data_IF_037225831204
#
_entry.id   IF_037225831204
#
_cell.length_a   1.000
_cell.length_b   1.000
_cell.length_c   1.000
_cell.angle_alpha   90.00
_cell.angle_beta   90.00
_cell.angle_gamma   90.00
#
_symmetry.space_group_name_H-M   'P 1'
#
loop_
_entity.id
_entity.type
_entity.pdbx_description
1 polymer ?
#
# COMPACT_ATOMS: atom_id res chain seq x y z
N UNK A 1 13.87 18.45 -16.58
CA UNK A 1 14.21 17.88 -15.15
C UNK A 1 13.38 18.13 -14.50
N UNK A 2 12.63 16.97 -13.51
CA UNK A 2 11.98 17.75 -12.61
C UNK A 2 12.85 17.76 -11.05
N UNK A 3 12.04 18.48 -10.08
CA UNK A 3 12.35 17.85 -8.71
C UNK A 3 12.41 16.71 -8.06
N UNK A 4 10.89 16.37 -8.40
CA UNK A 4 10.57 15.22 -7.86
C UNK A 4 9.75 14.51 -8.90
N UNK A 5 10.05 13.13 -8.85
CA UNK A 5 8.77 12.24 -9.44
C UNK A 5 9.02 11.12 -8.24
N UNK A 6 7.50 11.10 -8.41
CA UNK A 6 6.45 9.95 -7.61
C UNK A 6 6.31 8.83 -8.56
N UNK A 7 6.37 7.39 -8.00
CA UNK A 7 6.10 6.31 -8.45
C UNK A 7 5.43 5.84 -8.00
N UNK A 8 3.84 5.86 -8.13
CA UNK A 8 2.61 5.16 -7.61
C UNK A 8 1.87 6.13 -7.30
N UNK A 9 0.56 5.68 -6.93
CA UNK A 9 -0.80 6.61 -7.23
C UNK A 9 -1.82 5.42 -5.99
N UNK A 10 -1.30 5.57 -4.99
CA UNK A 10 -1.75 4.35 -3.81
C UNK A 10 -1.82 6.01 -2.57
N UNK A 11 -2.18 5.85 -1.39
CA UNK A 11 -2.18 6.80 -0.57
C UNK A 11 -0.76 7.51 0.00
N UNK A 12 -0.02 6.65 -0.17
CA UNK A 12 1.35 7.06 -0.30
C UNK A 12 1.83 7.98 -1.22
N UNK A 13 1.72 8.23 -2.25
CA UNK A 13 1.74 7.92 -3.57
C UNK A 13 1.69 9.72 -3.62
N UNK A 14 0.01 9.93 -3.28
CA UNK A 14 -0.36 10.97 -3.42
C UNK A 14 -0.15 12.13 -2.38
N UNK A 15 -0.36 11.46 -0.97
CA UNK A 15 0.53 12.29 0.46
C UNK A 15 1.47 12.47 0.08
N UNK A 16 2.26 12.23 -0.64
CA UNK A 16 3.57 12.99 -1.41
C UNK A 16 3.97 13.34 -2.14
N UNK A 17 2.79 13.23 -3.12
CA UNK A 17 2.87 14.94 -4.27
C UNK A 17 2.35 16.26 -3.70
N UNK A 18 0.86 16.27 -2.51
CA UNK A 18 0.36 16.98 -1.80
C UNK A 18 1.63 17.63 -0.83
N UNK A 19 2.32 17.04 -0.76
CA UNK A 19 2.97 17.78 0.42
C UNK A 19 4.14 18.47 -0.73
N UNK A 20 5.07 17.57 -1.86
CA UNK A 20 5.90 18.15 -2.59
C UNK A 20 4.92 19.26 -3.11
N UNK A 21 4.13 19.19 -3.69
CA UNK A 21 3.25 20.45 -4.42
C UNK A 21 3.26 21.46 -3.67
N UNK A 22 2.73 21.30 -2.22
CA UNK A 22 2.44 23.00 -1.61
C UNK A 22 4.02 23.17 -1.10
N UNK A 23 4.98 22.69 -1.14
CA UNK A 23 6.42 22.78 -1.50
C UNK A 23 6.98 23.38 -2.63
N UNK A 24 5.90 23.52 -3.43
CA UNK A 24 6.44 24.40 -5.24
C UNK A 24 7.44 23.52 -5.55
N UNK A 25 7.31 22.04 -5.31
CA UNK A 25 8.15 21.33 -5.99
C UNK A 25 7.85 20.86 -7.67
N UNK A 26 6.77 21.19 -7.74
CA UNK A 26 6.18 20.77 -9.36
C UNK A 26 6.48 19.18 -9.20
N UNK A 27 5.41 18.33 -8.77
CA UNK A 27 6.09 16.97 -8.38
C UNK A 27 5.36 16.48 -10.06
N UNK A 28 6.15 15.61 -10.35
CA UNK A 28 5.61 14.25 -11.53
C UNK A 28 5.25 12.88 -10.85
N UNK A 29 3.22 12.31 -10.61
CA UNK A 29 3.60 11.35 -10.34
C UNK A 29 2.71 10.70 -11.57
N UNK A 30 3.64 9.43 -11.27
CA UNK A 30 2.97 8.38 -12.33
C UNK A 30 2.47 7.58 -11.78
N UNK A 31 1.38 7.01 -12.49
CA UNK A 31 0.18 6.50 -11.68
C UNK A 31 0.02 5.15 -12.34
N UNK A 32 0.86 4.34 -12.56
CA UNK A 32 0.13 3.30 -13.89
C UNK A 32 -1.22 3.28 -14.72
N UNK A 33 -1.08 3.15 -15.78
CA UNK A 33 -2.06 3.01 -16.75
C UNK A 33 -3.35 1.95 -16.41
N UNK A 34 -3.15 1.52 -15.58
CA UNK A 34 -3.60 -0.07 -15.17
C UNK A 34 -4.46 0.37 -13.56
N UNK A 35 -3.42 0.49 -12.97
CA UNK A 35 -3.71 0.46 -11.58
C UNK A 35 -3.63 1.45 -10.95
N UNK A 36 -4.27 2.44 -11.39
CA UNK A 36 -4.23 4.13 -10.55
C UNK A 36 -5.14 4.17 -9.55
N UNK A 37 -4.63 4.17 -8.22
CA UNK A 37 -5.26 4.28 -7.13
C UNK A 37 -4.92 3.28 -6.00
N UNK A 38 -3.99 2.46 -6.77
CA UNK A 38 -3.44 1.28 -6.14
C UNK A 38 -4.79 0.26 -5.59
N UNK A 39 -4.37 -0.70 -4.45
CA UNK A 39 -5.31 -1.75 -3.76
C UNK A 39 -6.31 -1.10 -3.16
N UNK A 40 -6.41 0.46 -2.94
CA UNK A 40 -7.98 0.95 -2.61
C UNK A 40 -8.88 1.02 -3.52
N UNK A 41 -8.72 0.49 -4.64
CA UNK A 41 -9.59 0.23 -5.75
C UNK A 41 -10.20 -0.53 -5.96
N UNK A 42 -10.26 -1.40 -4.96
CA UNK A 42 -10.32 -2.80 -4.90
C UNK A 42 -11.22 -3.52 -3.83
N UNK A 43 -11.04 -2.05 -2.85
CA UNK A 43 -12.20 -2.30 -2.05
C UNK A 43 -13.42 -1.34 -2.10
N UNK A 44 -14.57 -1.97 -1.21
CA UNK A 44 -15.81 -1.21 -1.02
C UNK A 44 -15.65 0.23 0.18
N UNK A 45 -15.58 -0.78 1.32
CA UNK A 45 -16.24 0.45 2.57
C UNK A 45 -14.26 0.66 3.29
N UNK A 46 -14.43 1.50 3.39
CA UNK A 46 -13.11 1.82 4.38
C UNK A 46 -13.79 2.74 5.53
N UNK A 47 -13.66 1.97 6.41
CA UNK A 47 -14.10 2.84 8.17
C UNK A 47 -13.02 3.00 9.05
N UNK A 48 -11.79 2.67 9.17
CA UNK A 48 -10.71 2.92 9.71
C UNK A 48 -9.87 4.24 8.89
N UNK A 49 -9.89 5.08 7.75
CA UNK A 49 -9.23 6.44 7.55
C UNK A 49 -9.84 7.45 8.19
N UNK A 50 -9.18 7.33 9.13
CA UNK A 50 -9.81 8.97 9.78
C UNK A 50 -10.11 10.39 9.13
N UNK A 51 -11.06 10.55 9.64
CA UNK A 51 -11.86 11.83 8.92
C UNK A 51 -13.16 11.48 7.86
N UNK A 52 -13.35 9.79 7.90
CA UNK A 52 -14.71 9.92 7.44
C UNK A 52 -15.95 9.10 8.53
N UNK A 53 -16.29 9.21 9.31
CA UNK A 53 -16.81 9.12 10.54
C UNK A 53 -17.79 8.05 9.86
N UNK A 54 -18.49 8.21 8.87
CA UNK A 54 -19.70 7.64 8.17
C UNK A 54 -18.86 6.28 7.00
N UNK A 55 -17.42 5.99 7.22
CA UNK A 55 -16.99 5.47 6.43
C UNK A 55 -16.62 6.17 4.96
N UNK A 56 -15.95 5.73 4.07
CA UNK A 56 -15.86 6.00 2.35
C UNK A 56 -15.61 5.04 1.70
N UNK A 57 -15.92 5.05 0.50
CA UNK A 57 -15.46 3.89 -0.41
C UNK A 57 -13.97 3.86 -0.83
N UNK A 58 -13.51 2.60 -0.84
CA UNK A 58 -12.30 2.73 -1.94
C UNK A 58 -11.75 4.03 -2.47
N UNK A 59 -12.54 3.42 -3.98
CA UNK A 59 -12.24 4.56 -4.86
C UNK A 59 -12.70 6.14 -4.68
N UNK A 60 -13.55 6.46 -3.95
CA UNK A 60 -14.08 7.67 -3.84
C UNK A 60 -12.69 8.42 -2.85
N UNK A 61 -11.88 7.77 -1.76
CA UNK A 61 -11.17 7.84 -0.79
C UNK A 61 -9.57 8.13 -2.05
N UNK A 62 -9.52 7.15 -2.79
CA UNK A 62 -8.85 7.86 -4.12
C UNK A 62 -8.86 9.02 -4.57
N UNK A 63 -9.87 9.13 -5.07
CA UNK A 63 -10.24 10.05 -6.13
C UNK A 63 -9.84 11.33 -5.68
N UNK A 64 -10.94 11.45 -4.39
CA UNK A 64 -10.11 12.60 -3.16
C UNK A 64 -8.78 13.05 -3.21
N UNK A 65 -7.88 12.01 -2.67
CA UNK A 65 -6.34 12.46 -2.63
C UNK A 65 -6.00 12.58 -4.12
N UNK A 66 -6.75 11.86 -4.95
CA UNK A 66 -5.72 12.42 -6.64
C UNK A 66 -6.45 13.90 -6.90
N UNK A 67 -7.97 14.27 -6.83
CA UNK A 67 -8.37 15.94 -6.54
C UNK A 67 -7.41 16.61 -5.79
N UNK A 68 -6.82 16.23 -4.66
CA UNK A 68 -6.11 17.33 -3.60
C UNK A 68 -5.05 16.97 -4.13
N UNK A 69 -4.04 16.08 -4.89
CA UNK A 69 -2.69 16.48 -5.40
C UNK A 69 -2.74 17.50 -6.51
N UNK A 70 -3.82 17.10 -7.57
CA UNK A 70 -3.98 18.18 -8.90
C UNK A 70 -3.86 19.60 -8.12
N UNK A 71 -5.28 19.77 -7.61
CA UNK A 71 -5.27 21.04 -7.09
C UNK A 71 -3.98 21.82 -6.18
N UNK A 72 -3.43 21.28 -6.23
CA UNK A 72 -1.86 21.91 -5.51
C UNK A 72 -0.95 21.83 -6.88
N UNK A 73 -1.37 21.53 -7.72
CA UNK A 73 -0.76 21.22 -8.89
C UNK A 73 0.49 20.52 -9.13
N UNK A 74 0.00 19.38 -8.91
CA UNK A 74 0.85 17.64 -8.84
C UNK A 74 0.35 17.38 -10.40
N UNK A 75 1.85 17.33 -11.42
CA UNK A 75 1.24 16.38 -12.68
C UNK A 75 1.55 15.19 -12.83
N UNK A 76 0.16 14.57 -13.03
CA UNK A 76 -0.27 12.82 -12.82
C UNK A 76 -0.37 12.45 -14.43
N UNK A 77 0.58 11.44 -14.77
CA UNK A 77 0.77 10.67 -15.85
C UNK A 77 -0.30 8.93 -15.65
N UNK A 78 -0.59 9.28 -16.34
CA UNK A 78 -1.62 7.81 -16.28
C UNK A 78 -0.61 6.72 -17.40
N UNK A 79 0.61 6.39 -16.85
CA UNK A 79 1.19 5.81 -17.61
C UNK A 79 2.52 4.38 -17.12
N UNK A 80 2.71 3.45 -16.89
CA UNK A 80 3.61 2.64 -16.23
C UNK A 80 5.27 2.83 -16.57
N UNK A 81 5.68 2.54 -15.00
CA UNK A 81 7.38 3.10 -14.74
C UNK A 81 8.10 1.54 -15.56
N UNK A 82 8.53 1.30 -16.60
CA UNK A 82 9.70 0.20 -16.96
C UNK A 82 11.15 0.02 -16.46
N UNK A 83 11.23 1.13 -16.42
CA UNK A 83 12.72 1.03 -16.38
C UNK A 83 13.21 2.55 -15.03
N UNK A 84 14.11 2.36 -14.20
CA UNK A 84 15.02 3.45 -13.60
C UNK A 84 16.52 3.14 -13.34
N UNK A 85 17.06 4.50 -13.63
CA UNK A 85 18.41 4.06 -13.17
C UNK A 85 18.71 5.46 -12.31
N UNK A 86 18.93 4.98 -11.21
CA UNK A 86 18.96 5.87 -9.96
C UNK A 86 20.49 6.11 -9.44
N UNK A 87 21.58 5.87 -9.71
CA UNK A 87 22.77 6.20 -9.65
C UNK A 87 23.06 7.63 -10.10
N UNK A 88 24.36 8.31 -9.18
CA UNK A 88 24.30 9.84 -9.36
C UNK A 88 23.42 10.70 -8.91
N UNK A 89 23.79 11.61 -9.51
CA UNK A 89 23.10 12.97 -9.12
C UNK A 89 21.51 13.09 -10.03
N UNK A 90 21.36 12.53 -10.75
CA UNK A 90 20.40 13.20 -11.85
C UNK A 90 19.44 11.65 -12.11
N UNK A 91 18.72 11.08 -11.74
CA UNK A 91 17.83 9.50 -11.73
C UNK A 91 17.21 9.87 -13.17
N UNK A 92 16.87 8.82 -13.18
CA UNK A 92 16.38 8.56 -14.68
C UNK A 92 15.24 7.53 -14.60
N UNK A 93 13.88 8.19 -15.19
CA UNK A 93 12.60 7.16 -15.07
C UNK A 93 11.84 6.68 -16.61
N UNK A 94 11.85 5.82 -17.09
CA UNK A 94 11.80 5.33 -18.04
C UNK A 94 10.26 5.02 -18.08
N UNK A 95 9.40 5.54 -18.97
CA UNK A 95 7.83 5.21 -18.71
C UNK A 95 7.34 5.16 -20.26
N UNK A 96 6.50 4.30 -20.25
CA UNK A 96 5.97 3.64 -21.50
C UNK A 96 6.94 2.57 -22.40
N UNK A 97 5.80 2.68 -23.56
CA UNK A 97 6.95 1.39 -24.11
C UNK A 97 6.78 1.51 -25.96
N UNK A 98 7.89 1.30 -26.47
CA UNK A 98 7.80 1.27 -28.26
C UNK A 98 7.81 2.96 -28.87
N UNK A 99 6.64 3.38 -28.88
CA UNK A 99 6.59 4.75 -29.90
C UNK A 99 6.31 5.41 -28.59
N UNK A 100 5.59 4.90 -27.63
CA UNK A 100 5.34 6.03 -26.43
C UNK A 100 6.02 6.20 -24.93
N UNK A 101 7.36 5.27 -25.97
CA UNK A 101 8.49 5.22 -24.51
C UNK A 101 9.03 7.02 -24.26
N UNK A 102 9.08 7.16 -22.98
CA UNK A 102 9.61 8.69 -22.69
C UNK A 102 10.52 8.37 -21.33
N UNK A 103 11.75 9.46 -21.12
CA UNK A 103 12.52 8.98 -20.26
C UNK A 103 12.01 10.48 -19.46
N UNK A 104 11.61 10.40 -18.48
CA UNK A 104 11.89 11.65 -17.42
C UNK A 104 13.32 11.66 -16.15
N UNK A 105 13.41 12.86 -16.01
CA UNK A 105 14.83 13.28 -15.40
C UNK A 105 14.45 13.91 -13.87
N UNK A 106 15.33 13.27 -13.05
CA UNK A 106 14.90 14.20 -11.52
C UNK A 106 15.88 14.07 -10.55
N UNK A 107 16.21 15.18 -9.95
CA UNK A 107 16.82 15.05 -8.72
C UNK A 107 16.19 14.15 -7.32
N UNK A 108 15.29 13.78 -7.50
CA UNK A 108 15.04 12.74 -6.57
C UNK A 108 13.90 12.26 -7.14
N UNK A 109 13.45 10.68 -6.58
CA UNK A 109 12.47 9.62 -6.82
C UNK A 109 11.99 9.09 -5.41
N UNK A 110 10.30 9.27 -5.15
CA UNK A 110 10.40 8.94 -4.46
C UNK A 110 9.44 7.16 -4.98
N UNK A 111 9.80 6.63 -4.52
CA UNK A 111 9.08 4.74 -4.56
C UNK A 111 8.24 4.61 -4.10
N UNK A 112 6.39 4.49 -4.31
CA UNK A 112 5.59 4.70 -3.71
C UNK A 112 4.50 3.45 -4.31
N UNK A 113 5.30 1.97 -4.75
CA UNK A 113 4.98 1.30 -5.69
C UNK A 113 3.86 0.73 -5.14
N UNK A 114 3.92 0.29 -3.40
CA UNK A 114 2.65 -0.93 -2.60
C UNK A 114 3.28 -1.86 -2.66
N UNK A 115 2.18 -3.05 -2.52
CA UNK A 115 2.25 -4.35 -2.02
C UNK A 115 1.17 -5.00 -2.97
N UNK A 116 1.62 -6.11 -3.50
CA UNK A 116 0.31 -6.46 -4.21
C UNK A 116 0.22 -8.42 -2.95
N UNK A 117 -1.06 -8.62 -2.66
CA UNK A 117 -1.45 -9.58 -2.08
C UNK A 117 -1.50 -10.66 -3.05
N UNK A 118 -1.12 -11.78 -2.33
CA UNK A 118 -0.93 -13.44 -2.62
C UNK A 118 -2.58 -13.98 -2.73
N UNK A 119 -2.85 -14.13 -3.97
CA UNK A 119 -4.07 -14.70 -4.64
C UNK A 119 -3.77 -16.40 -4.14
N UNK A 120 -4.37 -17.45 -4.27
CA UNK A 120 -4.45 -18.88 -4.28
C UNK A 120 -5.05 -19.25 -5.77
N UNK A 121 -5.36 -18.33 -6.65
CA UNK A 121 -5.65 -18.48 -8.08
C UNK A 121 -6.72 -19.70 -8.32
N UNK A 122 -7.79 -18.81 -7.52
CA UNK A 122 -8.78 -20.35 -7.51
C UNK A 122 -10.21 -19.68 -7.96
N UNK A 123 -11.37 -20.72 -8.52
CA UNK A 123 -12.24 -20.29 -8.81
C UNK A 123 -13.09 -19.74 -7.97
N UNK A 124 -14.05 -18.44 -8.05
CA UNK A 124 -13.97 -17.70 -7.29
C UNK A 124 -14.03 -16.45 -6.62
N UNK A 125 -12.42 -16.50 -6.64
CA UNK A 125 -11.58 -15.64 -5.52
C UNK A 125 -11.58 -14.36 -6.04
N UNK A 126 -11.49 -14.09 -7.72
CA UNK A 126 -11.64 -12.46 -7.89
C UNK A 126 -13.40 -12.35 -7.90
N UNK A 127 -13.71 -12.61 -8.43
CA UNK A 127 -15.88 -12.81 -8.73
C UNK A 127 -16.24 -12.34 -6.88
N UNK A 128 -15.88 -12.80 -5.97
CA UNK A 128 -16.54 -12.51 -5.03
C UNK A 128 -15.28 -12.11 -3.99
N UNK A 129 -14.39 -11.09 -4.34
CA UNK A 129 -13.91 -10.14 -3.76
C UNK A 129 -14.62 -8.35 -3.31
N UNK A 130 -14.44 -8.33 -2.04
CA UNK A 130 -15.31 -7.33 -1.59
C UNK A 130 -16.52 -8.07 -1.02
N UNK A 131 -16.81 -9.51 -1.64
CA UNK A 131 -18.34 -10.04 -1.64
C UNK A 131 -17.99 -10.80 -0.34
N UNK A 132 -17.95 -11.41 0.43
CA UNK A 132 -17.00 -12.78 1.49
C UNK A 132 -15.65 -12.62 0.85
N UNK A 133 -15.19 -12.76 0.08
CA UNK A 133 -13.43 -13.07 -0.15
C UNK A 133 -12.52 -11.19 0.01
N UNK A 134 -11.33 -11.36 1.32
CA UNK A 134 -10.84 -10.64 1.91
C UNK A 134 -9.39 -10.59 2.03
N UNK A 135 -8.22 -10.00 1.97
CA UNK A 135 -6.63 -9.84 2.42
C UNK A 135 -6.54 -9.48 3.40
N UNK A 136 -7.45 -8.98 4.34
CA UNK A 136 -7.17 -7.32 5.19
C UNK A 136 -8.13 -8.24 6.49
N UNK A 137 -7.88 -8.63 6.97
CA UNK A 137 -8.50 -9.00 8.15
C UNK A 137 -8.74 -7.53 9.16
N UNK A 138 -7.66 -6.70 9.34
CA UNK A 138 -8.03 -5.85 10.16
C UNK A 138 -8.76 -4.70 9.41
N UNK A 139 -9.04 -4.73 7.46
CA UNK A 139 -9.78 -4.21 7.30
C UNK A 139 -11.66 -4.35 7.41
N UNK A 140 -11.34 -5.38 7.22
CA UNK A 140 -12.92 -6.29 6.51
C UNK A 140 -13.75 -7.22 8.07
N UNK A 141 -12.63 -7.42 9.37
CA UNK A 141 -13.31 -8.30 10.08
C UNK A 141 -14.14 -7.52 10.74
N UNK A 142 -14.51 -6.54 11.12
CA UNK A 142 -15.92 -5.93 12.05
C UNK A 142 -17.19 -6.72 10.99
N UNK A 143 -17.25 -6.62 9.56
CA UNK A 143 -18.12 -7.01 9.17
C UNK A 143 -18.81 -8.70 8.80
N UNK A 144 -17.70 -9.18 9.98
CA UNK A 144 -18.09 -10.89 9.98
C UNK A 144 -18.42 -11.50 11.35
N UNK A 145 -19.29 -10.10 11.94
CA UNK A 145 -20.01 -10.42 13.18
C UNK A 145 -21.04 -11.38 13.36
N UNK A 146 -20.79 -12.47 14.56
CA UNK A 146 -21.72 -13.57 14.51
C UNK A 146 -21.49 -14.50 13.22
N UNK A 147 -20.51 -14.33 12.55
CA UNK A 147 -20.61 -15.37 11.21
C UNK A 147 -19.45 -16.34 11.84
N UNK A 148 -19.35 -17.64 10.51
CA UNK A 148 -18.29 -18.42 10.72
C UNK A 148 -17.47 -18.05 9.31
N UNK A 149 -15.99 -18.18 9.67
CA UNK A 149 -15.25 -17.68 8.36
C UNK A 149 -14.23 -18.20 8.09
N UNK A 150 -13.28 -18.36 6.82
CA UNK A 150 -11.68 -19.20 6.77
C UNK A 150 -10.96 -18.07 7.37
N UNK A 151 -9.65 -18.21 7.21
CA UNK A 151 -8.59 -17.99 6.93
C UNK A 151 -7.26 -18.71 6.84
N UNK A 152 -6.91 -18.30 5.71
CA UNK A 152 -6.01 -19.21 4.89
C UNK A 152 -4.96 -19.17 5.08
N UNK A 153 -3.99 -19.61 5.27
CA UNK A 153 -2.21 -19.58 5.51
C UNK A 153 -1.65 -20.21 6.51
N UNK A 154 -0.28 -20.27 7.01
CA UNK A 154 0.38 -21.34 7.86
C UNK A 154 1.43 -20.28 8.43
N UNK A 155 1.79 -19.68 8.44
CA UNK A 155 2.84 -18.02 8.30
C UNK A 155 2.40 -17.69 9.53
N UNK A 156 3.10 -16.98 10.89
CA UNK A 156 2.72 -15.92 11.70
C UNK A 156 1.56 -14.93 11.22
N UNK A 157 1.30 -14.15 10.36
CA UNK A 157 0.26 -13.45 9.58
C UNK A 157 -1.27 -14.47 9.54
N UNK A 158 -1.46 -15.14 9.50
CA UNK A 158 -2.50 -16.43 9.63
C UNK A 158 -2.75 -16.48 10.97
N UNK A 159 -1.70 -16.42 11.60
CA UNK A 159 -2.36 -17.14 13.14
C UNK A 159 -2.56 -15.76 13.72
N UNK A 160 -2.07 -14.37 13.65
CA UNK A 160 -2.32 -13.10 13.54
C UNK A 160 -3.62 -12.57 13.20
N UNK A 161 -4.24 -13.08 12.06
CA UNK A 161 -5.37 -12.55 11.31
C UNK A 161 -6.32 -13.27 12.06
N UNK A 162 -6.35 -14.97 12.42
CA UNK A 162 -7.07 -15.75 12.97
C UNK A 162 -7.32 -15.34 14.17
N UNK A 163 -6.36 -15.00 15.14
CA UNK A 163 -7.04 -14.86 16.34
C UNK A 163 -7.55 -13.04 16.70
N UNK A 164 -7.45 -12.24 15.68
CA UNK A 164 -7.83 -10.85 15.55
C UNK A 164 -9.39 -11.19 14.93
N UNK A 165 -9.47 -11.96 13.83
CA UNK A 165 -11.09 -12.56 13.45
C UNK A 165 -11.62 -12.88 14.60
N UNK A 166 -11.89 -13.75 16.19
CA UNK A 166 -12.28 -14.27 16.64
C UNK A 166 -13.00 -13.04 17.83
N UNK A 167 -12.27 -11.53 17.64
CA UNK A 167 -13.11 -11.04 18.49
C UNK A 167 -14.61 -10.65 17.55
N UNK A 168 -14.58 -10.87 16.22
CA UNK A 168 -15.65 -10.48 15.40
C UNK A 168 -16.63 -11.95 14.93
N UNK A 169 -15.77 -12.79 14.47
CA UNK A 169 -16.46 -13.82 14.39
C UNK A 169 -17.03 -14.90 15.09
N UNK A 170 -18.07 -15.75 15.34
CA UNK A 170 -18.38 -16.59 15.95
C UNK A 170 -17.75 -17.86 15.82
N UNK A 171 -16.74 -18.26 14.84
CA UNK A 171 -16.05 -19.42 14.30
C UNK A 171 -14.93 -18.74 13.24
N UNK A 172 -13.98 -18.91 13.68
CA UNK A 172 -12.69 -19.30 12.47
C UNK A 172 -11.76 -20.79 12.14
N UNK A 173 -12.06 -20.81 10.65
CA UNK A 173 -11.86 -22.06 10.47
C UNK A 173 -10.01 -21.86 9.68
N UNK A 174 -9.38 -22.11 10.24
CA UNK A 174 -8.02 -21.74 9.69
C UNK A 174 -7.50 -22.93 8.79
N UNK A 175 -6.72 -22.72 7.40
CA UNK A 175 -7.29 -23.70 6.47
C UNK A 175 -5.99 -23.94 6.13
N UNK A 176 -4.85 -25.05 6.78
CA UNK A 176 -3.57 -25.05 6.38
C UNK A 176 -3.16 -25.96 5.11
N UNK A 177 -2.20 -26.25 4.23
CA UNK A 177 -2.23 -27.10 3.09
C UNK A 177 -1.05 -28.15 4.22
N UNK A 178 -0.75 -28.49 5.34
CA UNK A 178 -0.03 -29.15 5.71
C UNK A 178 -0.12 -29.70 6.94
N UNK A 179 0.69 -30.16 7.72
CA UNK A 179 0.10 -30.98 8.76
C UNK A 179 0.70 -30.05 10.24
N UNK A 180 2.03 -29.26 9.75
CA UNK A 180 2.88 -28.33 10.65
C UNK A 180 3.00 -27.04 9.94
N UNK A 181 2.75 -25.74 11.12
CA UNK A 181 2.78 -24.08 10.31
C UNK A 181 4.15 -23.81 10.31
N UNK A 182 4.54 -23.11 10.24
CA UNK A 182 5.37 -22.19 9.95
C UNK A 182 6.15 -20.87 10.68
N UNK A 183 4.83 -20.46 11.47
CA UNK A 183 4.28 -18.95 12.43
C UNK A 183 5.29 -19.47 14.14
N UNK A 184 5.64 -18.74 14.05
CA UNK A 184 6.43 -19.07 15.33
C UNK A 184 5.39 -19.80 16.66
N UNK A 185 6.15 -20.05 17.69
CA UNK A 185 5.70 -21.03 18.62
C UNK A 185 4.49 -20.45 19.56
N UNK A 186 4.64 -18.95 19.74
CA UNK A 186 3.39 -18.27 20.71
C UNK A 186 2.68 -18.03 19.88
N UNK A 187 2.79 -17.78 18.40
CA UNK A 187 1.36 -17.90 17.78
C UNK A 187 0.93 -18.94 17.50
N UNK A 188 1.43 -20.20 17.15
CA UNK A 188 0.42 -21.15 17.33
C UNK A 188 -0.29 -21.40 18.66
N UNK A 189 0.88 -21.16 19.59
CA UNK A 189 -0.10 -21.66 21.01
C UNK A 189 -0.91 -20.64 21.41
N UNK A 190 -1.32 -19.19 20.89
CA UNK A 190 -2.50 -18.65 21.20
C UNK A 190 -3.51 -19.08 20.11
N UNK A 191 -3.39 -19.28 18.95
CA UNK A 191 -4.37 -19.13 17.84
C UNK A 191 -4.80 -21.41 18.37
N UNK A 192 -4.07 -22.23 19.03
CA UNK A 192 -4.60 -23.32 19.58
C UNK A 192 -5.16 -23.18 20.97
N UNK A 193 -4.86 -22.03 21.40
CA UNK A 193 -5.57 -21.94 22.51
C UNK A 193 -7.04 -21.72 22.40
N UNK A 194 -7.55 -20.65 21.11
CA UNK A 194 -8.41 -19.89 21.01
C UNK A 194 -9.84 -21.17 20.82
N UNK A 195 -10.61 -21.02 21.49
CA UNK A 195 -12.24 -21.93 21.43
C UNK A 195 -12.46 -22.01 19.92
N UNK A 196 -12.83 -20.45 19.14
CA UNK A 196 -13.20 -20.46 17.89
C UNK A 196 -12.82 -20.57 16.98
N UNK A 197 -10.91 -21.16 17.04
CA UNK A 197 -10.27 -20.85 15.98
C UNK A 197 -10.58 -22.51 15.74
N UNK A 198 -10.88 -23.09 14.63
CA UNK A 198 -11.15 -24.76 14.35
C UNK A 198 -10.09 -24.79 12.91
N UNK A 199 -8.75 -25.93 13.59
CA UNK A 199 -7.73 -25.88 12.31
C UNK A 199 -8.45 -26.45 11.04
N UNK A 200 -8.18 -26.46 10.06
CA UNK A 200 -8.47 -27.72 9.04
C UNK A 200 -7.29 -27.81 8.17
N UNK A 201 -6.58 -28.75 8.95
CA UNK A 201 -4.73 -29.39 8.22
C UNK A 201 -4.93 -30.43 6.78
N UNK A 202 -4.10 -30.14 6.70
CA UNK A 202 -3.94 -30.79 4.79
C UNK A 202 -5.16 -30.74 4.12
N UNK A 203 -5.74 -29.40 4.37
CA UNK A 203 -6.51 -28.89 3.33
C UNK A 203 -6.26 -27.53 2.67
N UNK A 204 -6.71 -27.56 1.09
CA UNK A 204 -6.83 -26.46 0.41
C UNK A 204 -7.78 -26.29 -0.24
N UNK A 205 -7.86 -24.33 -0.50
CA UNK A 205 -9.91 -24.18 -1.18
C UNK A 205 -9.11 -24.46 -2.79
N UNK A 206 -9.80 -25.34 -3.21
CA UNK A 206 -9.96 -25.41 -4.74
C UNK A 206 -11.31 -24.84 -5.56
N UNK A 207 -12.19 -23.94 -4.43
CA UNK A 207 -13.01 -23.75 -5.11
C UNK A 207 -13.82 -22.46 -3.74
N UNK A 208 -14.11 -21.41 -4.17
CA UNK A 208 -14.73 -20.22 -3.00
C UNK A 208 -15.88 -20.06 -4.03
N UNK A 209 -16.82 -20.71 -2.94
CA UNK A 209 -18.69 -20.66 -3.66
C UNK A 209 -19.28 -19.44 -3.13
N UNK A 210 -20.32 -19.43 -4.15
CA UNK A 210 -21.44 -18.30 -3.34
C UNK A 210 -22.45 -17.22 -4.50
N UNK A 211 -23.40 -17.11 -4.37
CA UNK A 211 -23.92 -16.27 -5.47
C UNK A 211 -23.13 -14.99 -5.26
N UNK A 212 -24.07 -13.98 -5.07
CA UNK A 212 -23.79 -12.43 -4.97
C UNK A 212 -22.65 -12.18 -3.74
N UNK A 213 -22.88 -13.32 -2.49
CA UNK A 213 -21.77 -13.47 -1.72
C UNK A 213 -21.65 -14.85 -0.99
N UNK A 214 -20.24 -14.78 -0.24
CA UNK A 214 -19.57 -16.32 -0.18
C UNK A 214 -20.31 -16.38 0.75
N UNK A 215 -20.94 -18.22 0.72
CA UNK A 215 -21.84 -19.39 1.62
C UNK A 215 -21.08 -20.73 1.64
N UNK A 216 -19.60 -20.76 1.19
CA UNK A 216 -18.69 -21.58 1.53
C UNK A 216 -17.58 -21.98 0.61
N UNK A 217 -16.84 -22.66 0.81
CA UNK A 217 -15.51 -23.38 0.16
C UNK A 217 -15.66 -24.84 -0.35
N UNK A 218 -14.86 -25.51 -1.28
CA UNK A 218 -14.53 -26.90 -1.49
C UNK A 218 -13.18 -26.78 -0.79
N UNK A 219 -12.75 -27.59 -0.04
CA UNK A 219 -11.53 -28.19 0.65
C UNK A 219 -10.91 -29.44 -0.09
N UNK A 220 -9.82 -29.08 -1.04
CA UNK A 220 -9.66 -30.08 -1.10
C UNK A 220 -8.25 -31.01 -0.29
N UNK A 221 -8.38 -31.87 -0.12
CA UNK A 221 -6.96 -32.71 0.97
C UNK A 221 -5.98 -32.78 0.17
N UNK A 222 -4.68 -32.43 0.91
CA UNK A 222 -3.35 -33.08 0.88
C UNK A 222 -3.00 -34.20 0.93
N UNK A 223 -3.70 -34.67 1.53
CA UNK A 223 -2.92 -36.12 2.09
C UNK A 223 -3.03 -37.43 1.57
N UNK A 224 -4.72 -36.98 0.57
CA UNK A 224 -5.51 -38.28 0.09
C UNK A 224 -6.90 -38.40 0.47
N UNK A 225 -7.28 -37.95 1.59
CA UNK A 225 -8.26 -37.43 2.38
C UNK A 225 -9.26 -37.48 0.96
N UNK A 226 -10.67 -37.20 1.55
CA UNK A 226 -12.11 -36.73 0.79
C UNK A 226 -11.83 -35.60 0.68
N UNK A 227 -12.04 -34.58 -0.70
CA UNK A 227 -12.85 -33.56 -0.53
C UNK A 227 -13.58 -33.18 -0.35
N UNK A 228 -14.40 -32.10 0.85
CA UNK A 228 -15.38 -31.88 1.31
C UNK A 228 -15.69 -30.28 1.29
N UNK A 229 -17.31 -30.32 0.99
CA UNK A 229 -17.89 -28.41 1.34
C UNK A 229 -18.03 -28.15 2.82
N UNK A 230 -17.19 -27.10 3.08
CA UNK A 230 -17.18 -26.26 4.20
C UNK A 230 -18.57 -24.80 4.33
N UNK A 231 -19.37 -24.78 4.39
CA UNK A 231 -20.15 -24.02 4.68
C UNK A 231 -19.54 -22.84 5.11
N UNK A 232 -19.41 -21.27 5.32
CA UNK A 232 -18.79 -20.10 5.74
C UNK A 232 -19.36 -19.30 5.13
N UNK A 233 -19.35 -17.97 5.59
CA UNK A 233 -20.05 -16.53 5.07
C UNK A 233 -18.60 -15.60 4.57
N UNK A 234 -17.85 -15.86 4.79
CA UNK A 234 -16.28 -15.26 4.01
C UNK A 234 -14.99 -15.86 4.71
N UNK A 235 -13.63 -15.54 3.57
CA UNK A 235 -12.55 -16.24 3.16
C UNK A 235 -11.70 -15.20 3.36
N UNK A 236 -10.91 -15.16 4.46
CA UNK A 236 -10.01 -14.08 4.52
C UNK A 236 -8.34 -14.78 4.08
N UNK A 237 -7.44 -14.31 3.23
CA UNK A 237 -6.41 -15.04 2.52
C UNK A 237 -4.87 -14.28 2.97
N UNK A 238 -4.38 -15.36 4.02
CA UNK A 238 -3.45 -14.70 4.34
C UNK A 238 -2.02 -15.18 4.38
N UNK A 239 -1.74 -15.46 2.96
CA UNK A 239 -0.63 -16.24 2.89
C UNK A 239 0.64 -15.25 2.51
N UNK A 240 0.17 -14.16 2.55
CA UNK A 240 1.45 -12.96 2.46
C UNK A 240 1.15 -12.16 1.45
N UNK A 241 2.21 -11.28 1.14
CA UNK A 241 2.26 -9.98 -0.11
C UNK A 241 3.22 -10.00 -0.95
N UNK A 242 3.64 -9.52 -1.86
CA UNK A 242 5.02 -9.53 -2.78
C UNK A 242 4.80 -7.99 -3.04
N UNK A 243 6.11 -7.37 -2.07
CA UNK A 243 6.20 -5.84 -2.51
C UNK A 243 6.78 -5.21 -3.59
N UNK A 244 6.29 -5.01 -4.36
CA UNK A 244 6.86 -4.24 -6.05
C UNK A 244 8.25 -3.85 -6.00
N UNK A 245 8.93 -4.36 -6.05
CA UNK A 245 10.14 -3.86 -5.80
C UNK A 245 10.97 -4.33 -7.19
N UNK A 246 10.21 -5.05 -7.77
CA UNK A 246 11.07 -5.44 -9.06
C UNK A 246 11.65 -3.83 -10.19
N UNK A 247 11.67 -2.82 -10.09
CA UNK A 247 11.66 -2.10 -10.86
C UNK A 247 13.23 -1.21 -10.07
N UNK A 248 13.63 -1.71 -8.78
CA UNK A 248 14.61 -1.26 -7.90
C UNK A 248 15.20 -2.58 -7.13
N UNK A 249 15.12 -3.76 -7.33
CA UNK A 249 15.64 -4.41 -6.34
C UNK A 249 17.03 -4.61 -6.67
N UNK A 250 17.39 -4.50 -8.25
CA UNK A 250 19.24 -4.64 -8.58
C UNK A 250 19.89 -3.50 -7.96
N UNK A 251 18.97 -2.28 -7.57
CA UNK A 251 19.53 -0.64 -7.45
C UNK A 251 19.66 -0.52 -5.96
N UNK A 252 19.03 -1.05 -4.96
CA UNK A 252 18.33 -0.73 -3.70
C UNK A 252 18.93 -1.79 -2.80
N UNK A 253 18.92 -1.35 -1.67
CA UNK A 253 18.87 -2.55 -0.41
C UNK A 253 17.48 -3.39 -0.12
N UNK A 254 17.09 -4.43 -0.56
CA UNK A 254 16.16 -4.90 0.26
C UNK A 254 16.35 -5.60 1.71
N UNK A 255 14.98 -5.77 2.41
CA UNK A 255 14.81 -6.19 3.48
C UNK A 255 14.76 -7.99 3.27
N UNK A 256 14.75 -9.00 4.44
CA UNK A 256 14.32 -9.88 4.60
C UNK A 256 13.44 -10.15 3.51
N UNK A 257 12.24 -9.49 3.92
CA UNK A 257 10.77 -9.64 3.62
C UNK A 257 10.73 -9.44 2.02
N UNK A 258 11.57 -8.32 1.74
CA UNK A 258 11.54 -8.18 0.26
C UNK A 258 11.14 -6.89 0.00
N UNK A 259 10.93 -6.13 1.01
CA UNK A 259 10.67 -4.87 1.10
C UNK A 259 11.93 -3.51 1.13
N UNK A 260 11.90 -2.44 0.76
CA UNK A 260 12.78 -1.10 0.22
C UNK A 260 12.96 -1.07 1.65
N UNK A 261 14.78 -1.44 2.08
CA UNK A 261 14.94 -0.99 3.29
C UNK A 261 15.56 0.68 3.70
N UNK A 262 15.01 0.91 4.35
CA UNK A 262 14.90 3.05 4.60
C UNK A 262 15.73 2.93 5.83
N UNK A 263 16.00 4.12 6.37
CA UNK A 263 16.25 4.56 7.52
C UNK A 263 15.93 5.02 8.74
N UNK A 264 15.48 3.84 9.03
CA UNK A 264 14.36 4.04 10.93
C UNK A 264 13.12 5.05 10.47
N UNK A 265 12.83 5.96 11.08
CA UNK A 265 11.10 6.70 10.93
C UNK A 265 11.74 8.08 9.64
N UNK A 266 12.77 7.48 8.86
CA UNK A 266 12.44 8.18 7.86
C UNK A 266 12.49 7.20 6.39
N UNK A 267 12.54 8.03 5.18
CA UNK A 267 11.94 7.33 4.25
C UNK A 267 13.58 7.28 2.95
N UNK A 268 14.76 7.50 3.90
CA UNK A 268 15.60 7.75 2.85
C UNK A 268 16.02 6.34 2.38
N UNK A 269 16.54 5.57 1.36
CA UNK A 269 16.90 4.49 0.59
C UNK A 269 18.42 4.05 1.13
N UNK A 270 19.23 3.18 0.60
CA UNK A 270 20.54 3.40 0.50
C UNK A 270 20.89 4.18 -0.78
N UNK A 271 20.78 4.73 -1.72
CA UNK A 271 20.48 6.08 -2.84
C UNK A 271 20.37 6.98 -2.27
N UNK A 272 21.19 8.06 -2.22
CA UNK A 272 20.96 9.42 -2.10
C UNK A 272 20.12 9.97 -3.19
N UNK A 273 18.79 10.84 -2.76
CA UNK A 273 17.83 11.51 -3.07
C UNK A 273 16.74 10.19 -3.93
N UNK A 274 16.88 9.06 -3.41
CA UNK A 274 16.33 8.36 -3.62
C UNK A 274 15.20 7.56 -1.83
N UNK A 275 13.70 7.69 -2.24
CA UNK A 275 13.06 7.68 -1.29
C UNK A 275 12.20 6.83 -1.08
N UNK A 276 11.47 6.10 -0.44
CA UNK A 276 10.57 4.78 -0.27
C UNK A 276 9.31 5.47 0.62
N UNK A 277 7.99 4.54 0.30
CA UNK A 277 6.81 5.31 1.46
C UNK A 277 5.88 4.28 0.56
N UNK A 278 5.14 4.15 1.62
CA UNK A 278 3.67 3.07 1.92
C UNK A 278 4.25 1.47 1.80
N UNK A 279 3.32 0.65 1.61
CA UNK A 279 3.70 -0.29 1.74
C UNK A 279 4.58 -1.49 0.98
N UNK A 280 5.34 -0.69 0.58
CA UNK A 280 6.97 -1.04 -0.08
C UNK A 280 8.11 -0.98 0.20
N UNK A 281 7.61 -0.38 1.82
CA UNK A 281 8.57 -0.20 2.79
C UNK A 281 8.00 -0.88 4.28
N UNK A 282 6.76 -1.39 4.23
CA UNK A 282 6.12 -1.80 5.91
C UNK A 282 5.64 -3.31 5.19
N UNK A 283 6.69 -4.52 5.53
CA UNK A 283 6.15 -5.79 6.02
C UNK A 283 4.64 -5.93 7.10
N UNK A 284 4.84 -4.89 7.83
CA UNK A 284 4.24 -4.98 8.94
C UNK A 284 2.51 -4.85 9.09
N UNK A 285 2.46 -3.47 9.28
CA UNK A 285 1.44 -2.34 9.29
C UNK A 285 -0.01 -2.66 8.08
N UNK A 286 0.65 -2.16 7.00
CA UNK A 286 -0.02 -2.12 5.71
C UNK A 286 -1.22 -1.50 5.86
N UNK A 287 -1.78 -0.76 6.16
CA UNK A 287 -2.94 0.21 6.48
C UNK A 287 -2.73 1.81 5.45
N UNK A 288 -4.05 1.93 4.65
CA UNK A 288 -3.48 3.15 4.20
C UNK A 288 -3.09 4.27 4.84
N UNK A 289 -3.70 4.77 6.06
CA UNK A 289 -3.51 5.60 7.19
C UNK A 289 -1.51 5.75 7.13
N UNK A 290 -1.31 4.48 7.47
CA UNK A 290 0.19 4.10 7.56
C UNK A 290 1.00 5.23 6.37
N UNK A 291 0.73 4.16 5.32
CA UNK A 291 1.34 4.44 4.13
C UNK A 291 0.94 6.19 3.50
N UNK A 292 0.08 6.46 3.63
CA UNK A 292 -0.48 8.12 3.99
C UNK A 292 0.64 8.93 3.91
N UNK A 293 1.08 8.73 6.21
CA UNK A 293 1.81 9.21 6.80
C UNK A 293 3.21 9.32 6.03
N UNK A 294 4.09 7.48 5.54
CA UNK A 294 5.41 7.17 5.11
C UNK A 294 5.32 8.04 4.01
N UNK A 295 4.00 8.12 2.97
CA UNK A 295 4.04 9.58 2.19
C UNK A 295 4.70 10.89 2.41
N UNK A 296 4.15 11.71 3.30
CA UNK A 296 4.23 12.89 4.19
C UNK A 296 5.65 12.72 4.61
N UNK A 297 6.05 11.69 5.43
CA UNK A 297 8.01 11.51 5.63
C UNK A 297 9.01 11.53 4.55
N UNK A 298 8.15 11.01 3.22
CA UNK A 298 8.99 10.92 1.94
C UNK A 298 9.09 12.46 1.14
N UNK A 299 8.03 13.04 1.21
CA UNK A 299 8.09 14.26 0.39
C UNK A 299 9.34 14.99 1.29
N UNK A 300 9.29 15.03 2.74
CA UNK A 300 9.79 16.06 3.23
C UNK A 300 11.23 15.65 3.16
N UNK A 301 11.81 14.79 3.47
CA UNK A 301 12.84 13.84 3.45
C UNK A 301 13.22 14.31 1.98
N UNK A 302 12.51 14.48 0.87
CA UNK A 302 12.75 14.89 -0.74
C UNK A 302 13.18 16.09 -0.55
N UNK A 303 11.93 17.05 0.04
CA UNK A 303 12.51 18.38 0.06
C UNK A 303 13.95 19.18 0.65
N UNK A 304 14.09 18.29 1.76
CA UNK A 304 15.42 18.81 2.38
C UNK A 304 16.46 18.18 1.68
N UNK A 305 16.59 17.09 1.25
CA UNK A 305 17.68 17.05 -0.01
C UNK A 305 17.60 17.62 -0.71
N UNK A 306 16.62 18.29 -1.59
CA UNK A 306 16.87 19.12 -2.23
C UNK A 306 17.56 20.22 -1.73
N UNK A 307 16.83 21.06 -0.66
CA UNK A 307 17.49 22.17 -0.24
C UNK A 307 18.69 22.15 0.45
N UNK A 308 19.63 21.21 0.31
CA UNK A 308 20.46 20.58 0.38
C UNK A 308 21.56 20.13 -0.82
N UNK A 309 21.34 20.39 -1.75
CA UNK A 309 21.93 20.44 -3.11
C UNK A 309 23.07 21.41 -3.59
N UNK A 310 23.58 21.48 -4.60
CA UNK A 310 24.20 22.70 -5.15
C UNK A 310 23.20 23.85 -6.31
N UNK A 311 23.53 24.75 -5.78
CA UNK A 311 22.66 25.90 -6.51
C UNK A 311 22.58 26.01 -8.34
N UNK A 312 23.78 25.11 -8.86
CA UNK A 312 24.09 24.91 -10.19
C UNK A 312 23.25 23.64 -10.44
N UNK A 313 23.36 22.70 -9.59
CA UNK A 313 22.37 21.42 -10.12
C UNK A 313 21.23 21.85 -9.77
N UNK A 314 20.58 22.41 -8.54
CA UNK A 314 19.47 22.56 -8.80
C UNK A 314 18.26 23.38 -9.37
N UNK A 315 19.25 24.69 -10.03
CA UNK A 315 18.41 25.41 -11.35
C UNK A 315 18.31 24.33 -12.45
N UNK A 316 18.97 23.27 -13.18
CA UNK A 316 18.50 22.74 -13.76
C UNK A 316 17.33 22.13 -14.28
N UNK A 317 16.28 22.07 -13.05
CA UNK A 317 15.56 21.65 -12.60
C UNK A 317 14.27 21.97 -12.15
N UNK A 318 12.75 21.62 -12.84
CA UNK A 318 11.64 22.35 -12.58
C UNK A 318 11.14 22.31 -10.89
N UNK A 319 10.94 24.10 -11.02
CA UNK A 319 10.03 23.95 -9.60
C UNK A 319 10.77 25.55 -8.73
N UNK A 320 9.73 25.79 -7.85
CA UNK A 320 10.28 27.28 -7.42
C UNK A 320 10.64 26.93 -5.65
N UNK A 321 12.18 27.08 -5.96
CA UNK A 321 13.10 26.46 -4.38
C UNK A 321 13.52 27.78 -3.74
N UNK A 322 12.83 28.84 -3.99
CA UNK A 322 12.83 29.88 -3.17
C UNK A 322 12.69 29.62 -1.69
N UNK A 323 13.04 29.35 -0.73
CA UNK A 323 12.59 29.03 0.80
C UNK A 323 11.30 29.81 0.49
N UNK A 324 9.87 29.05 0.41
CA UNK A 324 8.65 29.34 0.25
C UNK A 324 8.26 30.68 1.36
N UNK A 325 7.90 31.43 1.06
CA UNK A 325 6.93 32.09 1.60
C UNK A 325 5.96 30.68 1.90
N UNK A 326 5.93 30.19 3.01
CA UNK A 326 4.95 28.91 3.22
C UNK A 326 3.51 29.40 2.74
N UNK A 327 2.76 28.80 2.17
CA UNK A 327 1.22 28.79 1.82
C UNK A 327 0.22 29.30 3.16
N UNK A 328 0.30 30.28 3.38
CA UNK A 328 -0.40 30.83 4.59
C UNK A 328 -2.09 30.84 3.86
N UNK A 329 -2.73 29.54 4.62
CA UNK A 329 -3.53 29.61 5.17
C UNK A 329 -4.10 30.67 5.69
N UNK A 330 -4.84 31.76 5.21
CA UNK A 330 -5.45 32.37 5.70
C UNK A 330 -5.08 33.19 6.48
N UNK A 331 -3.51 33.46 6.60
CA UNK A 331 -2.57 34.38 7.47
C UNK A 331 -2.68 35.71 6.52
N UNK A 332 -3.00 36.63 6.85
CA UNK A 332 -2.46 38.26 6.05
C UNK A 332 -1.38 38.54 6.64
N UNK A 333 -0.64 38.36 5.75
CA UNK A 333 1.33 39.48 6.48
C UNK A 333 1.14 40.89 5.77
N UNK A 334 1.38 41.98 6.68
CA UNK A 334 2.16 43.05 6.38
C UNK A 334 3.25 43.37 5.21
N UNK A 335 3.39 44.51 4.52
CA UNK A 335 4.29 44.42 3.40
C UNK A 335 5.88 44.18 4.62
N UNK A 336 6.36 44.78 5.62
CA UNK A 336 7.55 43.87 6.52
C UNK A 336 7.04 43.05 7.43
N UNK A 337 6.61 41.96 6.66
CA UNK A 337 6.44 40.14 6.95
C UNK A 337 5.92 40.31 8.86
N UNK A 338 5.00 40.97 8.58
CA UNK A 338 4.28 40.98 10.59
C UNK A 338 2.80 39.77 10.23
N UNK A 339 3.10 38.77 10.88
CA UNK A 339 1.35 38.41 11.04
C UNK A 339 0.40 38.65 11.65
N UNK A 340 -0.41 38.86 10.70
CA UNK A 340 -2.08 39.88 11.26
C UNK A 340 -3.08 38.88 11.21
N UNK A 341 -2.92 37.72 12.12
CA UNK A 341 -4.37 37.48 12.55
C UNK A 341 -4.85 36.74 11.44
N UNK A 342 -5.58 35.10 12.01
CA UNK A 342 -6.21 34.67 11.53
C UNK A 342 -7.71 34.89 11.57
N UNK A 343 -8.68 34.83 10.58
CA UNK A 343 -10.07 34.49 10.44
C UNK A 343 -10.46 33.17 10.40
#
# INVERSE_FOLDING_TARGET
MRQVIIIGSGPAGYTAAIYASRAQLEPLLIASSVEAGGELMNTTDVENYPGFPEGIMGPDLMENMRLQAEKFGTEIVLEDVTAVELDGDVKRVHVGEGKYHKVYEALTVVVASGSAYRKLGVTGEDRLSGHGVSWCATCDGFFFRGKEIAVVGGGDSAMEEATFLTKFADKVHLIHRGDSLRASKIMQDRAFEDPKIEFQWNSTIEEIQGGDLVDGVTLKSTNGGEDRHLPLDGVFIAIGNDPRTDLVKDQLELTPEGTIKVEGRSSRTSIPGVFAAGDVIDPTYRQAITAAASGTVAALDAEHYLASLPADLLSRAKGDTRPGEAPASGATFTPDGTLVGQA
#
